data_IF_639930024573
#
_entry.id   IF_639930024573
#
_cell.length_a   1.000
_cell.length_b   1.000
_cell.length_c   1.000
_cell.angle_alpha   90.00
_cell.angle_beta   90.00
_cell.angle_gamma   90.00
#
_symmetry.space_group_name_H-M   'P 1'
#
loop_
_entity.id
_entity.type
_entity.pdbx_description
1 polymer ?
#
# COMPACT_ATOMS: atom_id res chain seq x y z
N UNK A 1 24.39 -5.97 -17.55
CA UNK A 1 23.05 -6.27 -16.87
C UNK A 1 23.02 -7.21 -16.14
N UNK A 2 23.76 -7.09 -14.38
CA UNK A 2 23.41 -8.40 -13.56
C UNK A 2 22.33 -8.53 -12.98
N UNK A 3 21.08 -9.62 -13.81
CA UNK A 3 20.37 -10.40 -13.50
C UNK A 3 20.64 -11.60 -12.86
N UNK A 4 20.45 -11.06 -11.64
CA UNK A 4 20.73 -12.38 -10.24
C UNK A 4 20.33 -13.36 -10.71
N UNK A 5 21.01 -14.36 -10.71
CA UNK A 5 20.75 -15.84 -11.05
C UNK A 5 19.80 -16.99 -10.86
N UNK A 6 19.01 -16.50 -9.99
CA UNK A 6 17.93 -17.04 -9.35
C UNK A 6 16.45 -16.70 -9.24
N UNK A 7 15.52 -16.88 -9.42
CA UNK A 7 14.10 -16.38 -8.90
C UNK A 7 14.35 -16.36 -7.59
N UNK A 8 13.04 -15.69 -7.09
CA UNK A 8 13.09 -15.08 -5.51
C UNK A 8 11.91 -16.04 -5.40
N UNK A 9 12.46 -17.05 -4.34
CA UNK A 9 11.33 -17.96 -3.81
C UNK A 9 10.47 -17.25 -2.65
N UNK A 10 9.33 -17.66 -2.69
CA UNK A 10 8.72 -17.01 -1.80
C UNK A 10 8.32 -18.41 -1.01
N UNK A 11 8.16 -18.36 0.84
CA UNK A 11 7.83 -19.58 1.42
C UNK A 11 6.17 -19.49 1.59
N UNK A 12 5.49 -18.35 1.76
CA UNK A 12 4.65 -17.56 1.77
C UNK A 12 3.86 -16.22 0.76
N UNK A 13 4.50 -16.62 -0.59
CA UNK A 13 3.68 -15.58 -1.24
C UNK A 13 2.58 -14.88 -1.46
N UNK A 14 2.05 -15.04 0.02
CA UNK A 14 0.78 -14.04 0.02
C UNK A 14 1.15 -13.17 1.67
N UNK A 15 2.54 -13.41 2.00
CA UNK A 15 2.61 -12.66 2.81
C UNK A 15 4.25 -11.89 2.44
N UNK A 16 4.93 -12.44 2.09
CA UNK A 16 6.51 -12.23 1.35
C UNK A 16 6.08 -11.14 0.36
N UNK A 17 5.30 -11.37 -0.59
CA UNK A 17 5.32 -10.61 -1.54
C UNK A 17 5.06 -9.16 -1.36
N UNK A 18 4.24 -8.43 -0.75
CA UNK A 18 3.78 -7.20 -0.64
C UNK A 18 4.96 -6.66 0.47
N UNK A 19 5.53 -5.62 -0.16
CA UNK A 19 6.92 -4.77 0.08
C UNK A 19 6.36 -3.64 0.65
N UNK A 20 5.55 -2.84 0.26
CA UNK A 20 5.06 -1.51 1.33
C UNK A 20 3.68 -1.30 0.65
N UNK A 21 2.74 -0.24 1.43
CA UNK A 21 1.16 0.34 0.96
C UNK A 21 1.91 2.07 1.72
N UNK A 22 1.67 2.59 0.18
CA UNK A 22 1.63 3.70 0.42
C UNK A 22 0.45 4.99 0.61
N UNK A 23 -0.45 5.50 1.05
CA UNK A 23 -1.23 6.37 1.19
C UNK A 23 -1.16 7.68 1.13
N UNK A 24 -2.25 8.67 0.62
CA UNK A 24 -2.51 9.85 0.19
C UNK A 24 -4.06 9.91 1.03
N UNK A 25 -4.34 10.72 1.75
CA UNK A 25 -5.60 11.00 2.54
C UNK A 25 -6.38 11.86 1.94
N UNK A 26 -5.66 12.89 1.05
CA UNK A 26 -6.54 13.98 0.33
C UNK A 26 -5.80 13.87 -0.93
N UNK A 27 -6.33 12.59 -1.64
CA UNK A 27 -5.59 13.20 -2.76
C UNK A 27 -6.24 13.98 -4.41
N UNK A 28 -6.01 14.91 -4.76
CA UNK A 28 -6.98 15.51 -5.43
C UNK A 28 -6.97 14.96 -6.76
N UNK A 29 -6.67 14.31 -7.03
CA UNK A 29 -6.78 13.71 -8.70
C UNK A 29 -5.60 13.69 -9.95
N UNK A 30 -4.20 14.65 -9.30
CA UNK A 30 -3.12 14.80 -10.19
C UNK A 30 -1.89 14.59 -9.25
N UNK A 31 -1.64 14.85 -7.96
CA UNK A 31 -0.52 14.61 -7.61
C UNK A 31 -0.97 13.34 -6.37
N UNK A 32 0.19 12.54 -6.22
CA UNK A 32 0.06 11.98 -5.13
C UNK A 32 1.07 12.55 -3.81
N UNK A 33 -0.09 12.86 -3.03
CA UNK A 33 1.19 13.58 -1.71
C UNK A 33 1.57 12.55 -0.87
N UNK A 34 2.13 11.66 -0.53
CA UNK A 34 2.55 10.54 0.69
C UNK A 34 2.18 11.15 1.84
N UNK A 35 1.08 10.68 2.92
CA UNK A 35 0.41 10.78 4.18
C UNK A 35 1.10 9.44 4.89
N UNK A 36 0.69 8.71 4.38
CA UNK A 36 1.27 7.58 5.32
C UNK A 36 2.04 6.14 4.28
N UNK A 37 2.97 5.62 5.13
CA UNK A 37 3.16 4.03 4.42
C UNK A 37 3.63 3.28 5.64
N UNK A 38 3.34 1.80 5.10
CA UNK A 38 3.29 1.19 6.12
C UNK A 38 3.82 -0.23 4.92
N UNK A 39 5.17 -0.66 6.38
CA UNK A 39 5.70 -1.97 5.62
C UNK A 39 5.21 -3.18 5.26
N UNK A 40 4.93 -4.02 4.72
CA UNK A 40 4.33 -5.66 4.42
C UNK A 40 4.70 -6.11 5.54
N UNK A 41 5.95 -6.26 6.04
CA UNK A 41 6.13 -7.00 7.18
C UNK A 41 5.61 -6.88 8.75
N UNK A 42 5.21 -5.74 8.65
CA UNK A 42 4.61 -5.12 9.84
C UNK A 42 2.78 -5.30 9.47
N UNK A 43 2.45 -4.78 8.01
CA UNK A 43 1.02 -5.42 7.81
C UNK A 43 0.82 -6.82 8.36
N UNK A 44 1.91 -7.77 7.95
CA UNK A 44 1.32 -9.37 8.14
C UNK A 44 0.96 -9.60 9.06
N UNK A 45 1.87 -8.95 10.32
CA UNK A 45 1.97 -9.07 11.48
C UNK A 45 0.31 -8.57 11.92
N UNK A 46 0.11 -7.60 11.87
CA UNK A 46 -1.70 -6.79 12.10
C UNK A 46 -2.58 -7.34 10.95
N UNK A 47 -2.59 -8.92 10.42
CA UNK A 47 -3.74 -9.19 9.64
C UNK A 47 -3.96 -8.45 8.21
N UNK A 48 -3.02 -7.22 7.76
CA UNK A 48 -3.09 -6.95 6.80
C UNK A 48 -4.03 -5.69 7.11
N UNK A 49 -4.28 -5.11 8.26
CA UNK A 49 -5.19 -4.25 8.78
C UNK A 49 -4.07 -2.97 9.25
N UNK A 50 -4.63 -1.51 8.49
CA UNK A 50 -3.85 -0.36 8.52
C UNK A 50 -4.97 0.40 9.40
N UNK A 51 -4.23 1.05 10.29
CA UNK A 51 -5.23 2.09 11.09
C UNK A 51 -4.76 3.23 10.80
N UNK A 52 -4.99 4.53 10.53
CA UNK A 52 -3.97 5.38 10.68
C UNK A 52 -5.17 6.45 11.15
N UNK A 53 -5.06 7.46 11.82
CA UNK A 53 -5.27 9.01 11.94
C UNK A 53 -6.07 9.84 10.94
N UNK A 54 -7.60 9.95 10.97
CA UNK A 54 -7.82 10.58 9.76
C UNK A 54 -7.57 12.42 9.85
N UNK A 55 -6.31 12.74 9.16
CA UNK A 55 -5.37 14.23 9.32
C UNK A 55 -6.08 14.92 8.65
N UNK A 56 -6.74 14.58 7.11
CA UNK A 56 -7.06 15.25 6.18
C UNK A 56 -8.70 15.58 6.11
N UNK A 57 -9.47 15.94 5.44
CA UNK A 57 -10.59 15.66 5.53
C UNK A 57 -10.84 15.80 4.24
N UNK A 58 -9.97 14.83 3.22
CA UNK A 58 -9.81 14.44 1.86
C UNK A 58 -11.29 13.57 1.54
N UNK A 59 -11.81 13.49 0.38
CA UNK A 59 -12.96 12.63 -0.34
C UNK A 59 -12.70 11.57 -1.06
N UNK A 60 -11.17 11.46 -1.36
CA UNK A 60 -11.03 10.57 -1.96
C UNK A 60 -9.13 9.91 -1.44
N UNK A 61 -9.09 8.68 -1.34
CA UNK A 61 -7.47 8.74 -0.73
C UNK A 61 -7.21 7.90 -1.91
N UNK A 62 -5.91 7.77 -2.37
CA UNK A 62 -5.39 7.24 -3.78
C UNK A 62 -3.70 6.18 -2.24
N UNK A 63 -4.05 4.79 -2.59
CA UNK A 63 -3.31 3.92 -2.25
C UNK A 63 -2.52 2.58 -2.70
N UNK A 64 -1.22 3.40 -2.99
CA UNK A 64 -0.09 2.50 -4.09
C UNK A 64 0.25 1.34 -3.09
N UNK A 65 0.37 0.27 -3.77
CA UNK A 65 1.03 -1.64 -3.55
C UNK A 65 2.34 -1.35 -4.12
N UNK A 66 3.56 -1.53 -3.24
CA UNK A 66 4.63 -1.74 -3.73
C UNK A 66 5.39 -3.25 -3.74
N UNK A 67 5.20 -4.62 -4.61
CA UNK A 67 5.61 -5.36 -4.31
C UNK A 67 7.18 -6.11 -4.18
N UNK A 68 7.97 -6.17 -3.95
CA UNK A 68 9.70 -6.65 -2.96
C UNK A 68 9.62 -7.17 -4.48
N UNK A 69 9.65 -7.44 -5.70
CA UNK A 69 9.63 -7.52 -7.00
C UNK A 69 9.55 -6.13 -7.71
N UNK A 70 9.49 -5.02 -6.83
CA UNK A 70 9.07 -3.58 -7.34
C UNK A 70 7.75 -3.32 -8.55
N UNK A 71 7.14 -4.17 -8.60
CA UNK A 71 5.56 -3.91 -9.30
C UNK A 71 5.08 -2.76 -8.57
N UNK A 72 4.26 -2.31 -9.14
CA UNK A 72 3.31 -1.07 -8.28
C UNK A 72 1.61 -1.16 -8.86
N UNK A 73 1.04 -1.09 -8.10
CA UNK A 73 -0.46 -0.99 -8.32
C UNK A 73 -0.72 0.28 -7.32
N UNK A 74 -1.18 0.95 -8.28
CA UNK A 74 -2.12 2.52 -7.50
C UNK A 74 -3.62 2.68 -7.74
N UNK A 75 -4.20 2.28 -6.62
CA UNK A 75 -5.61 2.48 -6.27
C UNK A 75 -6.71 3.91 -6.10
N UNK A 76 -7.09 4.21 -6.50
CA UNK A 76 -8.18 5.49 -6.20
C UNK A 76 -9.54 5.25 -5.41
N UNK A 77 -9.57 4.92 -3.95
CA UNK A 77 -11.07 4.90 -3.00
C UNK A 77 -11.48 6.15 -2.58
N UNK A 78 -12.59 6.47 -2.50
CA UNK A 78 -13.45 6.89 -2.09
C UNK A 78 -13.35 6.82 -0.79
N UNK A 79 -13.97 7.79 -0.05
CA UNK A 79 -14.32 7.47 1.74
C UNK A 79 -15.16 6.85 1.87
N UNK A 80 -16.49 6.87 1.24
CA UNK A 80 -17.42 6.06 1.28
C UNK A 80 -17.86 4.93 0.67
N UNK A 81 -16.45 4.44 0.47
CA UNK A 81 -16.21 2.81 0.44
C UNK A 81 -16.04 2.08 0.99
N UNK A 82 -15.32 2.95 2.40
CA UNK A 82 -15.26 2.51 3.66
C UNK A 82 -16.26 2.37 4.43
N UNK A 83 -16.33 1.29 5.17
CA UNK A 83 -17.58 0.85 6.16
C UNK A 83 -17.27 1.77 7.38
N UNK A 84 -18.33 2.80 7.93
CA UNK A 84 -17.79 3.23 8.77
C UNK A 84 -18.19 2.38 9.94
N UNK A 85 -17.25 2.15 10.70
CA UNK A 85 -16.77 1.29 12.07
C UNK A 85 -17.03 1.28 12.85
#
# INVERSE_FOLDING_TARGET
>A
VQISKKPVEFEDPKKEALSMVMIDENYDGKIFDMDHYFFGDEMVKNDFKVTFPKQKAGQKLMIIYLDVLGNEKAEVKDIKDFKKK
#
